data_IF_797787723016
#
_entry.id   IF_797787723016
#
_cell.length_a   1.000
_cell.length_b   1.000
_cell.length_c   1.000
_cell.angle_alpha   90.00
_cell.angle_beta   90.00
_cell.angle_gamma   90.00
#
_symmetry.space_group_name_H-M   'P 1'
#
loop_
_entity.id
_entity.type
_entity.pdbx_description
1 polymer ?
#
# COMPACT_ATOMS: atom_id res chain seq x y z
N UNK A 1 -8.55 -4.96 -38.77
CA UNK A 1 -8.19 -4.44 -37.41
C UNK A 1 -7.67 -5.36 -36.54
N UNK A 2 -6.88 -6.06 -36.48
CA UNK A 2 -6.36 -7.35 -35.28
C UNK A 2 -6.64 -6.90 -33.63
N UNK A 3 -7.46 -6.90 -33.21
CA UNK A 3 -7.97 -7.24 -31.81
C UNK A 3 -6.71 -7.35 -31.07
N UNK A 4 -6.26 -6.39 -30.25
CA UNK A 4 -5.00 -6.75 -29.50
C UNK A 4 -5.21 -7.23 -28.57
N UNK A 5 -5.91 -8.39 -28.12
CA UNK A 5 -5.72 -9.58 -26.97
C UNK A 5 -4.87 -8.94 -25.85
N UNK A 6 -4.97 -8.19 -25.34
CA UNK A 6 -3.80 -7.41 -24.26
C UNK A 6 -4.00 -8.71 -22.88
N UNK A 7 -3.45 -9.70 -22.36
CA UNK A 7 -3.85 -10.03 -21.31
C UNK A 7 -4.03 -9.62 -20.13
N UNK A 8 -5.46 -9.29 -19.74
CA UNK A 8 -5.49 -8.51 -18.60
C UNK A 8 -5.01 -9.28 -17.76
N UNK A 9 -4.10 -8.78 -17.20
CA UNK A 9 -3.18 -9.55 -15.85
C UNK A 9 -3.86 -9.61 -14.72
N UNK A 10 -4.64 -10.82 -14.72
CA UNK A 10 -5.65 -11.32 -13.37
C UNK A 10 -4.65 -10.72 -11.76
N UNK A 11 -5.10 -9.68 -11.55
CA UNK A 11 -5.06 -9.37 -9.87
C UNK A 11 -4.95 -10.44 -8.93
N UNK A 12 -6.26 -10.92 -9.25
CA UNK A 12 -7.17 -11.98 -8.37
C UNK A 12 -7.98 -11.08 -7.49
N UNK A 13 -8.16 -9.88 -7.79
CA UNK A 13 -8.89 -8.78 -7.11
C UNK A 13 -10.47 -8.45 -8.20
N UNK A 14 -11.53 -8.18 -7.61
CA UNK A 14 -12.57 -8.54 -8.69
C UNK A 14 -12.76 -6.75 -9.27
N UNK A 15 -12.91 -7.08 -10.15
CA UNK A 15 -13.04 -5.90 -11.54
C UNK A 15 -14.32 -5.21 -10.69
N UNK A 16 -13.75 -4.02 -10.68
CA UNK A 16 -14.65 -2.71 -10.26
C UNK A 16 -14.21 -1.93 -9.36
N UNK A 17 -15.42 -1.73 -7.82
CA UNK A 17 -15.03 -1.29 -6.67
C UNK A 17 -15.09 -2.34 -6.17
N UNK A 18 -14.61 -2.04 -4.57
CA UNK A 18 -14.27 -3.09 -3.78
C UNK A 18 -14.14 -2.61 -2.44
N UNK A 19 -14.21 -2.92 -1.41
CA UNK A 19 -13.93 -3.11 0.00
C UNK A 19 -12.58 -4.17 0.75
N UNK A 20 -11.92 -3.63 1.46
CA UNK A 20 -10.71 -4.66 1.75
C UNK A 20 -11.09 -4.72 3.66
N UNK A 21 -11.49 -5.68 3.80
CA UNK A 21 -11.32 -6.44 5.60
C UNK A 21 -10.66 -7.22 5.90
N UNK A 22 -10.28 -6.69 7.82
CA UNK A 22 -9.67 -8.21 8.11
C UNK A 22 -10.36 -9.23 8.26
N UNK A 23 -9.52 -10.15 7.67
CA UNK A 23 -10.70 -12.10 8.06
C UNK A 23 -10.80 -12.08 9.35
N UNK A 24 -12.13 -13.10 9.82
CA UNK A 24 -12.25 -13.05 10.86
C UNK A 24 -14.11 -13.29 11.04
N UNK A 25 -14.89 -13.72 12.21
CA UNK A 25 -16.06 -13.61 11.90
C UNK A 25 -17.16 -12.56 12.41
N UNK A 26 -17.77 -12.32 11.68
CA UNK A 26 -19.15 -11.22 11.57
C UNK A 26 -19.20 -10.75 12.69
N UNK A 27 -18.93 -9.70 12.33
CA UNK A 27 -19.62 -8.16 13.47
C UNK A 27 -18.32 -7.38 14.02
N UNK A 28 -17.08 -7.26 13.81
CA UNK A 28 -16.04 -6.84 14.11
C UNK A 28 -15.13 -6.74 13.28
N UNK A 29 -15.10 -6.59 11.88
CA UNK A 29 -14.59 -6.74 10.79
C UNK A 29 -14.08 -5.31 10.63
N UNK A 30 -12.79 -4.53 10.53
CA UNK A 30 -12.51 -3.52 10.43
C UNK A 30 -11.62 -3.34 8.93
N UNK A 31 -11.93 -2.31 8.18
CA UNK A 31 -11.92 -2.12 7.11
C UNK A 31 -10.41 -1.03 6.78
N UNK A 32 -9.23 -1.45 5.77
CA UNK A 32 -8.71 -0.56 5.22
C UNK A 32 -8.91 0.81 4.87
N UNK A 33 -8.28 1.89 5.33
CA UNK A 33 -8.69 3.33 4.90
C UNK A 33 -7.45 4.00 5.48
N UNK A 34 -7.34 5.22 4.82
CA UNK A 34 -6.29 6.52 4.95
C UNK A 34 -6.61 6.84 6.36
N UNK A 35 -5.83 7.25 7.12
CA UNK A 35 -5.57 7.53 8.23
C UNK A 35 -6.35 8.94 8.11
N UNK A 36 -7.23 9.20 9.46
CA UNK A 36 -8.12 10.10 8.89
C UNK A 36 -8.81 10.55 7.44
N UNK A 37 -9.03 9.82 6.79
CA UNK A 37 -9.63 9.58 5.78
C UNK A 37 -8.66 10.85 4.70
N UNK A 38 -7.82 10.77 4.80
CA UNK A 38 -6.51 11.95 4.21
C UNK A 38 -6.24 11.14 3.25
N UNK A 39 -6.02 12.16 2.01
CA UNK A 39 -5.88 11.45 0.53
C UNK A 39 -4.30 12.28 0.10
N UNK A 40 -3.28 12.66 0.90
CA UNK A 40 -2.09 13.74 0.93
C UNK A 40 -1.14 12.11 0.63
N UNK A 41 -0.18 12.62 0.12
CA UNK A 41 0.80 11.77 -0.36
C UNK A 41 1.72 11.56 1.23
N UNK A 42 2.25 10.50 1.36
CA UNK A 42 2.88 9.79 2.35
C UNK A 42 1.94 9.32 3.46
N UNK A 43 0.22 9.96 3.67
CA UNK A 43 -0.23 9.53 4.64
C UNK A 43 -0.28 7.86 4.65
N UNK A 44 -0.66 7.39 5.77
CA UNK A 44 -0.93 5.91 6.07
C UNK A 44 -1.67 5.26 5.75
N UNK A 45 -2.34 4.08 5.23
CA UNK A 45 -3.37 3.23 5.28
C UNK A 45 -3.70 2.45 6.99
N UNK A 46 -4.65 2.43 7.15
CA UNK A 46 -5.18 1.48 9.20
C UNK A 46 -6.38 1.05 9.08
N UNK A 47 -6.71 0.30 9.82
CA UNK A 47 -7.39 -0.11 10.30
C UNK A 47 -8.67 0.83 11.01
N UNK A 48 -9.83 0.90 10.02
CA UNK A 48 -11.48 2.08 10.70
C UNK A 48 -12.26 0.92 11.13
N UNK A 49 -13.39 1.49 11.59
CA UNK A 49 -14.94 1.24 11.51
C UNK A 49 -15.64 1.72 9.83
N UNK A 50 -16.11 0.60 9.55
CA UNK A 50 -17.00 1.22 8.20
C UNK A 50 -18.10 2.01 8.13
N UNK A 51 -17.82 3.36 7.23
CA UNK A 51 -18.79 4.04 6.97
C UNK A 51 -19.21 4.01 5.91
N UNK A 52 -20.52 3.57 5.64
CA UNK A 52 -21.14 3.43 4.30
C UNK A 52 -21.51 4.74 3.39
N UNK A 53 -21.38 5.71 4.39
CA UNK A 53 -21.69 7.39 3.62
C UNK A 53 -20.51 7.82 3.22
N UNK A 54 -19.63 6.83 2.74
CA UNK A 54 -18.66 7.45 2.23
C UNK A 54 -17.52 6.83 1.63
N UNK A 55 -16.75 7.00 0.78
CA UNK A 55 -15.88 6.60 -0.63
C UNK A 55 -14.65 6.14 -0.30
N UNK A 56 -14.18 6.46 1.42
CA UNK A 56 -12.78 6.11 2.23
C UNK A 56 -12.13 4.88 2.18
N UNK A 57 -13.11 4.35 2.21
CA UNK A 57 -13.08 2.51 2.19
C UNK A 57 -13.41 1.56 1.05
N UNK A 58 -13.35 2.69 -0.40
CA UNK A 58 -13.53 1.88 -1.34
C UNK A 58 -12.26 1.98 -2.47
N UNK A 59 -12.12 0.94 -2.76
CA UNK A 59 -10.88 0.82 -3.75
C UNK A 59 -11.13 0.25 -4.78
N UNK A 60 -9.91 -0.01 -5.89
CA UNK A 60 -10.07 -0.46 -7.16
C UNK A 60 -8.51 -0.90 -7.26
N UNK A 61 -8.46 -1.50 -8.39
CA UNK A 61 -7.25 -2.02 -9.33
C UNK A 61 -6.99 -1.36 -10.69
N UNK A 62 -6.08 -0.52 -10.29
CA UNK A 62 -5.53 -0.01 -12.03
C UNK A 62 -5.02 -0.65 -12.99
N UNK A 63 -5.21 -0.62 -14.30
CA UNK A 63 -4.30 -0.56 -15.21
C UNK A 63 -2.81 -1.27 -14.58
N UNK A 64 -2.41 -0.81 -14.43
CA UNK A 64 -0.97 -1.10 -13.94
C UNK A 64 -0.78 -2.30 -12.83
N UNK A 65 -2.39 -2.49 -12.29
CA UNK A 65 -2.08 -3.70 -10.93
C UNK A 65 -1.99 -2.56 -10.08
N UNK A 66 -1.78 -1.62 -9.78
CA UNK A 66 -2.03 -0.78 -8.69
C UNK A 66 -3.47 -0.72 -7.70
N UNK A 67 -3.05 -0.56 -6.61
CA UNK A 67 -3.79 -0.32 -5.65
C UNK A 67 -4.63 0.85 -5.51
N UNK A 68 -5.66 1.63 -5.88
CA UNK A 68 -5.55 2.88 -5.81
C UNK A 68 -7.30 2.87 -4.58
N UNK A 69 -7.65 4.31 -3.82
CA UNK A 69 -8.46 4.64 -3.45
C UNK A 69 -9.61 5.25 -4.18
N UNK A 70 -10.69 4.98 -4.61
CA UNK A 70 -11.85 5.81 -5.06
C UNK A 70 -12.06 7.67 -4.65
N UNK A 71 -11.84 7.42 -3.50
CA UNK A 71 -11.89 8.80 -3.05
C UNK A 71 -10.10 9.70 -3.59
N UNK A 72 -10.07 10.68 -4.43
CA UNK A 72 -9.16 10.83 -4.67
C UNK A 72 -8.39 10.40 -6.05
N UNK A 73 -8.89 9.06 -6.34
CA UNK A 73 -8.36 8.46 -6.84
C UNK A 73 -6.93 8.59 -7.39
N UNK A 74 -5.93 8.41 -5.78
CA UNK A 74 -5.11 8.44 -5.71
C UNK A 74 -4.50 6.60 -4.79
N UNK A 75 -3.23 6.55 -5.40
CA UNK A 75 -2.66 5.51 -5.32
C UNK A 75 -1.92 5.18 -4.24
N UNK A 76 -2.26 3.38 -3.97
CA UNK A 76 -0.97 3.07 -2.76
C UNK A 76 0.13 2.51 -3.27
N UNK A 77 0.94 3.19 -2.16
CA UNK A 77 2.81 2.67 -2.31
C UNK A 77 2.69 2.01 -0.99
N UNK A 78 3.84 1.44 -1.10
CA UNK A 78 5.08 1.15 0.64
C UNK A 78 6.42 1.86 0.35
N UNK A 79 6.43 2.90 1.77
CA UNK A 79 7.48 3.39 2.29
C UNK A 79 7.67 2.57 4.00
N UNK A 80 8.98 2.00 3.50
CA UNK A 80 9.86 1.10 4.42
C UNK A 80 8.85 0.01 4.87
N UNK A 81 7.96 -0.33 6.06
CA UNK A 81 6.91 -1.42 6.03
C UNK A 81 5.78 -0.55 5.90
N UNK A 82 5.28 0.03 5.70
CA UNK A 82 3.84 1.48 5.55
C UNK A 82 3.13 1.15 4.62
N UNK A 83 2.69 0.58 4.09
CA UNK A 83 1.02 1.41 3.34
C UNK A 83 0.75 2.85 3.21
N UNK A 84 0.83 3.32 1.71
CA UNK A 84 0.65 4.88 2.17
C UNK A 84 0.04 5.85 0.75
N UNK A 85 -0.51 6.55 1.04
CA UNK A 85 -1.36 7.04 0.12
C UNK A 85 -0.11 7.93 -1.02
N UNK A 86 -0.05 7.80 -2.46
CA UNK A 86 0.58 8.47 -3.62
C UNK A 86 -0.21 8.52 -4.64
N UNK A 87 0.37 10.10 -4.84
CA UNK A 87 -0.05 10.25 -6.35
C UNK A 87 1.28 9.70 -7.55
N UNK A 88 0.24 9.56 -8.60
CA UNK A 88 1.64 9.60 -9.84
C UNK A 88 1.88 10.21 -10.07
N UNK A 89 2.92 10.14 -9.84
CA UNK A 89 4.20 11.26 -10.26
C UNK A 89 5.18 10.65 -11.46
N UNK A 90 5.01 12.09 -12.40
CA UNK A 90 5.95 11.61 -13.45
C UNK A 90 7.62 11.23 -13.53
N UNK A 91 7.82 10.33 -14.14
CA UNK A 91 9.21 10.63 -14.12
C UNK A 91 10.20 11.37 -14.19
N UNK A 92 10.81 12.05 -13.06
CA UNK A 92 11.43 13.16 -13.36
C UNK A 92 12.67 13.04 -13.53
N UNK A 93 13.44 13.63 -14.92
CA UNK A 93 14.77 13.11 -15.51
C UNK A 93 15.98 14.14 -14.44
N UNK A 94 15.76 14.73 -14.06
CA UNK A 94 16.22 15.50 -13.00
C UNK A 94 16.59 15.03 -12.01
N UNK A 95 16.28 14.32 -10.86
CA UNK A 95 16.81 13.10 -10.11
C UNK A 95 16.92 11.72 -10.62
N UNK A 96 17.96 11.04 -10.49
CA UNK A 96 18.22 9.38 -10.84
C UNK A 96 17.16 8.88 -10.42
N UNK A 97 16.36 8.43 -11.73
CA UNK A 97 14.96 7.84 -11.83
C UNK A 97 15.93 6.11 -11.70
N UNK A 98 14.81 5.24 -11.04
CA UNK A 98 14.18 5.51 -9.72
C UNK A 98 14.03 6.13 -8.58
N UNK A 99 13.86 6.83 -7.82
CA UNK A 99 13.72 7.43 -6.43
C UNK A 99 12.59 7.08 -5.69
N UNK A 100 13.21 7.43 -4.14
CA UNK A 100 11.68 7.27 -2.95
C UNK A 100 10.35 8.45 -3.80
N UNK A 101 10.95 9.55 -4.12
CA UNK A 101 9.93 9.91 -4.60
C UNK A 101 9.02 9.89 -5.96
N UNK A 102 9.99 10.10 -6.95
CA UNK A 102 9.25 9.10 -8.26
C UNK A 102 9.98 7.72 -8.65
N UNK A 103 8.71 7.01 -8.55
CA UNK A 103 9.33 5.53 -9.23
C UNK A 103 8.21 4.50 -9.40
N UNK A 104 7.96 3.62 -10.27
CA UNK A 104 6.59 2.59 -11.00
C UNK A 104 5.91 2.29 -9.18
N UNK A 105 5.08 2.36 -8.56
CA UNK A 105 4.03 2.32 -7.27
C UNK A 105 4.15 0.63 -7.48
N UNK A 106 4.08 0.19 -6.61
CA UNK A 106 3.85 -1.28 -6.83
C UNK A 106 2.65 -2.28 -6.82
N UNK A 107 2.91 -3.12 -7.45
CA UNK A 107 1.39 -4.06 -7.93
C UNK A 107 0.96 -4.59 -6.93
N UNK A 108 -0.20 -5.16 -6.58
CA UNK A 108 -1.00 -5.66 -5.87
C UNK A 108 -1.63 -6.90 -6.08
N UNK A 109 -1.96 -7.94 -5.53
CA UNK A 109 -2.93 -9.04 -5.95
C UNK A 109 -3.15 -10.04 -4.67
N UNK A 110 -4.19 -10.29 -5.19
CA UNK A 110 -5.18 -11.02 -4.13
C UNK A 110 -5.38 -12.67 -3.88
N UNK A 111 -4.98 -13.45 -3.41
CA UNK A 111 -5.59 -14.53 -3.65
C UNK A 111 -6.46 -15.27 -2.58
N UNK A 112 -8.03 -15.42 -3.43
CA UNK A 112 -9.32 -16.13 -2.93
C UNK A 112 -9.28 -17.08 -1.76
N UNK A 113 -7.99 -17.95 -2.17
CA UNK A 113 -7.76 -19.34 -1.73
C UNK A 113 -7.01 -19.45 -0.63
N UNK A 114 -5.73 -18.21 -0.40
CA UNK A 114 -5.01 -17.70 0.50
C UNK A 114 -5.70 -16.93 1.70
N UNK A 115 -6.55 -15.76 1.19
CA UNK A 115 -7.25 -14.70 1.45
C UNK A 115 -5.73 -13.75 1.62
N UNK A 116 -4.62 -13.68 0.94
CA UNK A 116 -3.64 -12.77 1.15
C UNK A 116 -3.53 -11.60 0.41
N UNK A 117 -3.29 -10.80 0.58
CA UNK A 117 -3.08 -9.63 -0.27
C UNK A 117 -1.69 -9.55 -0.50
N UNK A 118 -0.93 -9.90 -1.84
CA UNK A 118 0.52 -9.93 -2.34
C UNK A 118 1.04 -8.93 -2.70
N UNK A 119 2.14 -8.15 -2.80
CA UNK A 119 2.77 -7.09 -3.71
C UNK A 119 4.11 -6.98 -3.84
N UNK A 120 3.87 -6.63 -5.23
CA UNK A 120 5.19 -6.85 -6.49
C UNK A 120 5.72 -5.35 -6.21
N UNK A 121 7.40 -5.27 -5.50
CA UNK A 121 8.05 -4.11 -5.79
C UNK A 121 8.65 -3.69 -7.07
N UNK A 122 8.19 -2.64 -7.47
CA UNK A 122 9.43 -2.07 -9.21
C UNK A 122 10.39 -0.93 -8.41
N UNK A 123 10.53 -0.93 -7.12
CA UNK A 123 11.77 0.01 -6.82
C UNK A 123 11.56 -0.69 -5.25
N UNK A 124 12.68 -0.11 -4.52
CA UNK A 124 13.18 -0.21 -3.43
C UNK A 124 12.07 0.20 -2.17
N UNK A 125 11.29 -0.55 -1.56
CA UNK A 125 10.41 0.38 -0.34
C UNK A 125 11.04 0.81 0.58
N UNK A 126 12.56 0.17 1.15
CA UNK A 126 12.90 0.54 2.24
C UNK A 126 13.71 2.03 2.22
N UNK A 127 13.53 3.02 2.86
CA UNK A 127 14.39 4.32 3.05
C UNK A 127 15.42 4.19 3.80
N UNK A 128 16.45 3.34 3.32
CA UNK A 128 17.54 3.95 4.06
C UNK A 128 19.25 4.67 3.11
N UNK A 129 20.01 4.31 3.81
CA UNK A 129 21.45 4.93 3.30
C UNK A 129 22.50 3.90 3.22
N UNK A 130 22.87 3.40 2.09
CA UNK A 130 22.54 4.26 0.56
C UNK A 130 21.29 3.74 -0.04
N UNK A 131 20.83 4.31 -1.05
CA UNK A 131 19.47 3.76 -1.49
C UNK A 131 19.74 3.89 -2.93
N UNK A 132 19.04 3.23 -3.72
CA UNK A 132 18.56 1.92 -3.79
C UNK A 132 19.67 0.80 -2.98
N UNK A 133 19.02 0.01 -2.27
CA UNK A 133 19.74 -1.97 -1.92
C UNK A 133 19.77 -2.50 -3.18
N UNK A 134 20.82 -3.41 -3.07
CA UNK A 134 20.85 -4.11 -4.24
C UNK A 134 19.47 -4.87 -4.53
N UNK A 135 19.17 -5.01 -5.60
CA UNK A 135 17.89 -5.81 -6.33
C UNK A 135 17.98 -7.10 -5.43
N UNK A 136 18.39 -7.71 -5.07
CA UNK A 136 18.62 -9.44 -4.25
C UNK A 136 18.02 -9.23 -2.77
N UNK A 137 17.99 -7.94 -2.39
CA UNK A 137 17.68 -8.03 -0.84
C UNK A 137 15.99 -7.35 -0.66
N UNK A 138 15.30 -7.27 -1.80
CA UNK A 138 14.21 -7.35 -2.37
C UNK A 138 13.25 -7.70 -3.57
N UNK A 139 13.97 -7.69 -4.33
CA UNK A 139 12.72 -7.80 -6.05
C UNK A 139 12.76 -9.57 -5.89
N UNK A 140 13.37 -10.58 -4.93
CA UNK A 140 12.85 -11.87 -5.45
C UNK A 140 12.20 -12.21 -4.18
N UNK A 141 11.84 -11.80 -3.49
CA UNK A 141 11.53 -11.74 -2.58
C UNK A 141 9.89 -11.52 -2.26
N UNK A 142 8.44 -12.27 -1.22
CA UNK A 142 6.92 -12.35 -1.39
C UNK A 142 6.63 -11.59 -0.30
N UNK A 143 5.86 -10.35 -0.53
CA UNK A 143 5.68 -9.41 0.74
C UNK A 143 4.05 -9.85 0.51
N UNK A 144 3.85 -9.36 1.97
CA UNK A 144 2.12 -9.24 2.21
C UNK A 144 1.27 -8.12 3.00
N UNK A 145 0.33 -8.03 2.90
CA UNK A 145 -0.21 -6.70 3.35
C UNK A 145 -1.03 -7.63 5.09
N UNK A 146 -0.34 -7.01 5.81
CA UNK A 146 -0.74 -7.79 7.08
C UNK A 146 -1.30 -6.73 8.12
N UNK A 147 -2.16 -7.15 9.15
CA UNK A 147 -2.42 -6.47 10.69
C UNK A 147 -1.54 -6.89 11.99
N UNK A 148 -1.70 -6.15 12.56
CA UNK A 148 -0.90 -6.24 13.85
C UNK A 148 0.65 -6.77 13.85
N UNK A 149 1.04 -5.86 12.74
CA UNK A 149 2.59 -6.22 12.85
C UNK A 149 3.36 -6.27 13.94
N UNK A 150 4.44 -7.52 13.84
CA UNK A 150 5.49 -7.64 15.14
C UNK A 150 6.63 -6.59 15.30
N UNK A 151 6.39 -5.39 14.13
CA UNK A 151 7.03 -4.24 14.16
C UNK A 151 6.29 -2.59 14.06
N UNK A 152 7.27 -2.04 14.72
CA UNK A 152 6.64 -0.72 14.90
C UNK A 152 7.02 -0.61 13.55
N UNK A 153 5.52 0.49 13.01
CA UNK A 153 5.59 1.02 11.72
C UNK A 153 5.07 2.81 12.13
N UNK A 154 5.43 3.45 10.86
CA UNK A 154 5.10 5.23 11.09
C UNK A 154 5.04 5.59 9.58
N UNK A 155 4.45 6.70 9.40
CA UNK A 155 4.11 7.59 8.61
C UNK A 155 6.11 8.56 8.44
N UNK A 156 6.42 7.84 7.02
CA UNK A 156 7.88 8.60 6.87
C UNK A 156 7.31 10.59 6.92
N UNK A 157 8.37 11.35 7.37
CA UNK A 157 8.28 12.67 7.05
C UNK A 157 8.91 13.45 6.09
N UNK A 158 8.10 14.14 5.80
CA UNK A 158 8.92 15.35 4.47
C UNK A 158 10.09 15.27 4.15
N UNK A 159 10.66 15.22 5.33
CA UNK A 159 12.49 15.70 5.83
C UNK A 159 13.14 14.79 5.00
N UNK A 160 12.49 13.32 5.13
CA UNK A 160 13.48 12.02 4.82
C UNK A 160 13.70 12.01 3.56
N UNK A 161 12.35 12.52 2.78
CA UNK A 161 12.20 12.32 1.42
C UNK A 161 12.76 13.19 0.36
N UNK A 162 12.97 14.44 1.37
CA UNK A 162 12.51 16.12 1.09
C UNK A 162 13.93 15.79 -0.60
N UNK A 163 15.06 15.41 -0.40
CA UNK A 163 16.30 15.53 -1.52
C UNK A 163 15.79 14.72 -2.56
N UNK A 164 15.11 13.85 -2.92
CA UNK A 164 14.46 13.30 -4.10
C UNK A 164 12.67 14.19 -4.60
N UNK A 165 12.57 15.04 -3.71
CA UNK A 165 11.45 15.66 -4.54
C UNK A 165 11.92 17.16 -5.17
N UNK A 166 11.02 17.76 -5.96
CA UNK A 166 11.01 18.70 -6.91
C UNK A 166 11.15 19.92 -5.72
N UNK A 167 12.33 21.21 -6.78
CA UNK A 167 12.83 21.86 -5.54
C UNK A 167 11.69 22.98 -5.57
N UNK A 168 10.60 22.78 -6.34
CA UNK A 168 9.72 23.75 -6.32
C UNK A 168 9.02 24.50 -5.14
N UNK A 169 8.10 26.02 -5.95
CA UNK A 169 7.86 26.66 -4.83
C UNK A 169 6.28 26.23 -4.34
N UNK A 170 5.75 25.24 -4.58
CA UNK A 170 4.72 24.49 -4.63
C UNK A 170 5.15 23.42 -3.60
N UNK A 171 4.89 23.82 -2.47
CA UNK A 171 4.82 22.54 -1.45
C UNK A 171 4.22 21.66 -1.40
N UNK A 172 5.63 20.53 -1.87
CA UNK A 172 4.29 18.97 -1.64
C UNK A 172 3.53 18.92 -0.73
N UNK A 173 2.08 18.41 -1.39
CA UNK A 173 1.31 17.57 -0.51
C UNK A 173 1.40 16.68 0.42
N UNK A 174 2.48 16.60 1.31
CA UNK A 174 3.00 16.03 1.86
C UNK A 174 1.60 16.05 3.23
N UNK A 175 1.80 14.63 3.86
CA UNK A 175 0.50 14.52 4.89
C UNK A 175 1.50 15.52 6.15
N UNK A 176 0.73 15.97 6.74
CA UNK A 176 0.74 16.13 8.28
C UNK A 176 1.27 15.61 9.06
N UNK A 177 1.00 14.64 9.01
CA UNK A 177 0.98 13.18 9.81
C UNK A 177 2.73 12.53 10.46
N UNK A 178 3.67 13.47 9.27
CA UNK A 178 4.79 13.02 9.47
C UNK A 178 5.35 12.47 10.68
N UNK A 179 5.48 11.35 10.94
CA UNK A 179 6.17 10.71 12.53
C UNK A 179 4.92 10.07 13.04
N UNK A 180 3.73 10.05 13.00
CA UNK A 180 2.75 9.37 13.45
C UNK A 180 3.22 7.62 13.48
N UNK A 181 2.92 7.27 14.09
CA UNK A 181 3.59 5.74 14.51
C UNK A 181 2.54 5.09 15.18
N UNK A 182 2.21 3.81 14.82
CA UNK A 182 1.63 2.42 15.86
C UNK A 182 2.33 1.30 16.02
N UNK A 183 2.12 1.02 17.59
CA UNK A 183 2.84 0.27 18.24
C UNK A 183 2.94 -1.34 17.41
N UNK A 184 4.02 -2.22 17.88
CA UNK A 184 3.84 -3.56 17.48
C UNK A 184 2.59 -3.91 18.01
N UNK A 185 1.74 -4.96 17.38
CA UNK A 185 0.34 -5.32 17.66
C UNK A 185 -0.83 -4.58 17.97
N UNK A 186 -0.26 -3.35 17.35
CA UNK A 186 -1.43 -2.01 17.51
C UNK A 186 -2.14 -2.83 16.39
N UNK A 187 -3.81 -2.34 17.16
CA UNK A 187 -4.76 -3.14 16.91
C UNK A 187 -5.41 -1.88 15.12
N UNK A 188 -5.18 -0.77 14.63
CA UNK A 188 -5.46 -0.46 13.67
C UNK A 188 -4.14 -0.22 12.91
N UNK A 189 -3.51 -1.33 13.03
CA UNK A 189 -1.63 -0.89 12.13
C UNK A 189 -2.34 -2.08 11.07
N UNK A 190 -1.50 -1.55 9.77
CA UNK A 190 -1.75 -2.27 8.78
C UNK A 190 -0.31 -2.02 8.10
N UNK A 191 0.59 -3.23 7.77
CA UNK A 191 1.88 -2.90 7.64
C UNK A 191 1.88 -3.86 6.71
N UNK A 192 3.24 -3.85 5.80
CA UNK A 192 3.69 -5.00 4.65
C UNK A 192 4.93 -5.83 5.13
N UNK A 193 4.53 -7.24 5.28
CA UNK A 193 6.10 -8.19 5.82
C UNK A 193 6.48 -8.86 4.36
N UNK A 194 7.84 -9.39 4.71
CA UNK A 194 8.25 -10.43 4.19
C UNK A 194 7.61 -11.79 4.36
N UNK A 195 7.36 -12.32 3.72
CA UNK A 195 6.40 -13.72 3.24
C UNK A 195 7.88 -14.68 3.61
N UNK A 196 7.92 -15.26 5.05
CA UNK A 196 8.74 -16.49 5.06
C UNK A 196 8.34 -17.58 5.02
N UNK A 197 8.93 -18.70 4.45
CA UNK A 197 8.38 -19.72 4.57
C UNK A 197 7.89 -20.61 5.75
N UNK A 198 7.73 -20.30 6.76
CA UNK A 198 7.70 -20.98 8.19
C UNK A 198 6.79 -20.00 8.90
N UNK A 199 5.36 -19.65 8.57
CA UNK A 199 4.63 -18.72 9.56
C UNK A 199 3.34 -19.68 10.39
N UNK A 200 3.42 -19.44 11.82
CA UNK A 200 2.47 -20.01 12.58
C UNK A 200 0.63 -19.49 12.36
N UNK A 201 -0.03 -20.28 13.11
CA UNK A 201 -1.40 -20.13 12.41
C UNK A 201 -1.83 -18.43 13.17
N UNK A 202 -1.37 -17.98 13.86
CA UNK A 202 -1.15 -16.56 14.32
C UNK A 202 -0.41 -15.49 13.15
N UNK A 203 0.12 -15.85 12.64
CA UNK A 203 0.71 -14.80 11.23
C UNK A 203 0.16 -15.11 10.01
N UNK A 204 -0.43 -16.62 9.95
CA UNK A 204 -1.69 -16.38 8.71
C UNK A 204 -2.68 -15.40 9.30
N UNK A 205 -3.41 -15.40 10.51
CA UNK A 205 -4.88 -14.69 10.88
C UNK A 205 -4.18 -13.59 10.81
N UNK A 206 -3.02 -12.99 10.95
CA UNK A 206 -3.08 -11.71 10.84
C UNK A 206 -2.72 -11.13 9.04
N UNK A 207 -2.17 -11.85 8.37
CA UNK A 207 -2.17 -11.65 6.77
C UNK A 207 -2.92 -12.19 5.79
N UNK A 208 -4.30 -12.47 6.70
CA UNK A 208 -5.73 -12.91 6.18
C UNK A 208 -6.45 -11.65 5.77
N UNK A 209 -7.12 -11.55 4.47
CA UNK A 209 -8.22 -10.37 4.39
C UNK A 209 -9.29 -11.12 3.49
N UNK A 210 -9.98 -10.35 3.96
CA UNK A 210 -11.55 -9.88 2.91
C UNK A 210 -12.21 -9.04 1.99
N UNK A 211 -12.60 -9.67 0.58
CA UNK A 211 -12.67 -8.75 -0.28
C UNK A 211 -14.42 -8.42 -0.46
N UNK A 212 -14.96 -7.25 -0.13
CA UNK A 212 -16.15 -6.96 -0.07
C UNK A 212 -16.64 -6.19 -1.58
N UNK A 213 -17.87 -6.68 -2.06
CA UNK A 213 -18.22 -6.43 -3.70
C UNK A 213 -19.23 -5.67 -3.71
N UNK A 214 -20.13 -5.46 -2.78
CA UNK A 214 -21.26 -4.71 -2.95
C UNK A 214 -20.61 -2.97 -2.08
N UNK A 215 -20.85 -2.65 -2.84
CA UNK A 215 -19.83 -0.87 -2.72
C UNK A 215 -20.31 0.15 -2.94
#
# INVERSE_FOLDING_TARGET
MAEVDIPVKTTGFPFGYFRIRTSGTDGDSKYLIPHYGETQDGNALVLGNLDRHTDKFVYFINAWGALCCKEGGVSIDVINNKLVVAHNRPTTETQQWPNPWSHYLPSFSYSRQTKLITIQFHADPLLCEPWPRPESEWKDKKFVVTTRCPMVTRVCRFSEIARWAPSSELRPQWTSRGGDHWPVHGQFNVAVEEMLENFGEEDLKRMQWEIETDV
#
